data_IF_338297119107
#
_entry.id   IF_338297119107
#
_cell.length_a   1.000
_cell.length_b   1.000
_cell.length_c   1.000
_cell.angle_alpha   90.00
_cell.angle_beta   90.00
_cell.angle_gamma   90.00
#
_symmetry.space_group_name_H-M   'P 1'
#
loop_
_entity.id
_entity.type
_entity.pdbx_description
1 polymer ?
#
# COMPACT_ATOMS: atom_id res chain seq x y z
N UNK A 1 1.13 10.53 6.02
CA UNK A 1 0.55 10.33 7.84
C UNK A 1 -0.74 11.03 8.07
N UNK A 2 -1.03 12.48 7.72
CA UNK A 2 -2.14 13.51 7.67
C UNK A 2 -2.99 12.98 7.46
N UNK A 3 -3.25 12.38 6.26
CA UNK A 3 -4.61 11.75 6.00
C UNK A 3 -5.01 10.11 6.87
N UNK A 4 -4.17 10.02 7.09
CA UNK A 4 -4.90 8.87 7.74
C UNK A 4 -5.38 9.18 9.22
N UNK A 5 -4.82 10.15 9.62
CA UNK A 5 -5.54 10.74 11.08
C UNK A 5 -6.63 11.33 10.72
N UNK A 6 -6.81 11.66 9.43
CA UNK A 6 -7.75 12.52 9.71
C UNK A 6 -9.42 11.10 9.01
N UNK A 7 -9.03 10.09 7.91
CA UNK A 7 -9.95 9.31 7.79
C UNK A 7 -10.09 8.34 8.98
N UNK A 8 -9.53 8.43 10.25
CA UNK A 8 -9.81 7.97 11.49
C UNK A 8 -10.74 8.81 12.51
N UNK A 9 -10.74 10.00 12.18
CA UNK A 9 -11.93 10.98 12.77
C UNK A 9 -13.49 10.58 12.24
N UNK A 10 -13.42 10.32 11.08
CA UNK A 10 -14.91 9.84 10.32
C UNK A 10 -15.52 8.56 11.39
N UNK A 11 -15.26 7.43 12.11
CA UNK A 11 -16.05 7.08 12.99
C UNK A 11 -16.20 7.87 14.04
N UNK A 12 -15.68 8.87 14.59
CA UNK A 12 -15.60 9.72 16.06
C UNK A 12 -16.46 10.38 15.90
N UNK A 13 -17.23 11.03 14.28
CA UNK A 13 -17.80 12.36 14.13
C UNK A 13 -19.30 11.28 14.06
N UNK A 14 -19.39 10.46 13.63
CA UNK A 14 -20.67 9.51 13.57
C UNK A 14 -21.14 9.18 14.48
N UNK A 15 -19.79 8.55 15.32
CA UNK A 15 -20.18 8.37 16.94
C UNK A 15 -20.95 9.22 17.63
N UNK A 16 -20.61 10.41 17.37
CA UNK A 16 -20.65 11.70 18.30
C UNK A 16 -22.50 12.23 17.08
N UNK A 17 -22.78 12.08 16.33
CA UNK A 17 -24.20 12.32 15.66
C UNK A 17 -24.97 11.01 15.90
N UNK A 18 -24.73 9.97 16.23
CA UNK A 18 -25.16 8.86 17.14
C UNK A 18 -25.88 8.95 18.53
N UNK A 19 -25.04 9.52 19.44
CA UNK A 19 -24.37 9.38 21.00
C UNK A 19 -25.42 11.14 21.23
N UNK A 20 -25.78 11.94 20.35
CA UNK A 20 -25.85 12.76 20.79
C UNK A 20 -26.99 13.35 20.21
N UNK A 21 -27.42 12.96 19.05
CA UNK A 21 -28.61 13.46 18.32
C UNK A 21 -29.20 12.54 18.05
N UNK A 22 -29.14 11.18 17.52
CA UNK A 22 -29.89 10.07 17.19
C UNK A 22 -30.59 9.42 18.41
N UNK A 23 -29.77 8.86 19.69
CA UNK A 23 -30.27 8.87 20.73
C UNK A 23 -31.07 9.51 21.85
N UNK A 24 -31.21 11.25 21.63
CA UNK A 24 -31.57 11.72 21.78
C UNK A 24 -32.61 12.65 20.95
N UNK A 25 -33.20 12.21 20.16
CA UNK A 25 -33.69 12.76 19.41
C UNK A 25 -35.16 13.84 19.79
N UNK A 26 -35.68 13.00 21.46
CA UNK A 26 -36.87 13.63 21.50
C UNK A 26 -36.50 14.77 22.30
N UNK A 27 -35.20 15.44 22.49
CA UNK A 27 -34.92 16.64 23.51
C UNK A 27 -34.99 17.65 23.07
N UNK A 28 -34.51 17.47 21.62
CA UNK A 28 -34.16 18.50 20.46
C UNK A 28 -35.61 19.32 19.86
N UNK A 29 -35.55 20.31 19.49
CA UNK A 29 -36.53 20.84 18.85
C UNK A 29 -36.20 20.22 17.36
N UNK A 30 -36.79 20.15 16.35
CA UNK A 30 -37.11 20.36 15.00
C UNK A 30 -35.48 20.89 13.93
N UNK A 31 -35.31 22.78 14.64
CA UNK A 31 -34.56 23.66 13.87
C UNK A 31 -33.03 23.10 14.82
N UNK A 32 -33.32 22.76 16.20
CA UNK A 32 -32.40 22.27 16.62
C UNK A 32 -31.19 20.87 16.19
N UNK A 33 -32.20 20.39 16.04
CA UNK A 33 -31.71 18.38 15.61
C UNK A 33 -30.68 19.11 14.35
N UNK A 34 -31.85 19.37 13.30
CA UNK A 34 -31.08 19.65 11.71
C UNK A 34 -30.11 20.64 11.72
N UNK A 35 -30.30 21.73 12.57
CA UNK A 35 -29.17 22.57 12.51
C UNK A 35 -27.35 21.58 13.12
N UNK A 36 -27.62 21.18 14.50
CA UNK A 36 -26.67 20.14 15.38
C UNK A 36 -26.23 19.06 14.36
N UNK A 37 -27.15 18.37 13.70
CA UNK A 37 -26.78 17.92 12.45
C UNK A 37 -26.09 17.62 11.17
N UNK A 38 -26.91 19.04 10.71
CA UNK A 38 -25.93 19.59 9.50
C UNK A 38 -24.21 20.05 9.72
N UNK A 39 -24.32 20.95 10.83
CA UNK A 39 -23.10 21.50 11.40
C UNK A 39 -22.06 19.67 11.24
N UNK A 40 -22.39 18.72 12.05
CA UNK A 40 -21.34 17.65 12.10
C UNK A 40 -20.89 16.97 10.50
N UNK A 41 -22.76 16.91 9.68
CA UNK A 41 -22.15 16.57 8.95
C UNK A 41 -21.67 17.10 7.66
N UNK A 42 -21.16 18.85 7.77
CA UNK A 42 -20.61 19.48 6.91
C UNK A 42 -19.21 19.54 7.73
N UNK A 43 -18.88 19.11 8.72
CA UNK A 43 -17.66 18.54 9.41
C UNK A 43 -17.03 17.39 8.92
N UNK A 44 -17.77 16.54 8.92
CA UNK A 44 -17.28 15.14 8.12
C UNK A 44 -16.87 15.40 6.98
N UNK A 45 -18.01 15.91 5.91
CA UNK A 45 -17.23 16.45 4.52
C UNK A 45 -16.23 17.45 4.73
N UNK A 46 -15.98 17.57 5.39
CA UNK A 46 -14.55 19.20 5.56
C UNK A 46 -13.18 18.47 6.11
N UNK A 47 -13.37 17.19 7.06
CA UNK A 47 -12.44 16.44 7.20
C UNK A 47 -12.47 15.21 6.30
N UNK A 48 -12.93 14.87 5.50
CA UNK A 48 -13.19 13.85 3.81
C UNK A 48 -12.03 14.51 2.75
N UNK A 49 -12.44 16.01 2.86
CA UNK A 49 -11.79 17.14 1.66
C UNK A 49 -10.15 16.83 2.37
N UNK A 50 -10.13 17.37 3.42
CA UNK A 50 -8.55 17.93 4.26
C UNK A 50 -7.70 16.19 3.53
N UNK A 51 -8.66 15.08 4.57
CA UNK A 51 -8.09 14.03 4.26
C UNK A 51 -7.29 14.01 2.92
N UNK A 52 -8.73 13.55 1.69
CA UNK A 52 -8.31 13.84 0.35
C UNK A 52 -7.43 14.31 -0.38
N UNK A 53 -6.88 15.67 0.00
CA UNK A 53 -6.28 16.93 -0.23
C UNK A 53 -4.65 16.29 0.00
N UNK A 54 -4.56 15.96 1.42
CA UNK A 54 -3.59 15.34 2.33
C UNK A 54 -3.09 14.13 1.97
N UNK A 55 -3.93 13.42 0.85
CA UNK A 55 -3.48 12.43 0.48
C UNK A 55 -3.27 12.47 -1.06
N UNK A 56 -3.63 13.12 -1.46
CA UNK A 56 -3.26 13.55 -3.26
C UNK A 56 -1.81 13.96 -2.95
N UNK A 57 -1.33 15.27 -2.63
CA UNK A 57 0.56 15.58 -1.85
C UNK A 57 0.87 13.90 -1.13
N UNK A 58 0.34 13.77 -0.66
CA UNK A 58 1.40 12.02 -0.14
C UNK A 58 1.80 11.60 -1.46
N UNK A 59 0.47 10.95 -2.27
CA UNK A 59 1.05 10.46 -3.74
C UNK A 59 1.62 11.12 -4.46
N UNK A 60 1.86 12.31 -4.71
CA UNK A 60 2.93 12.76 -5.41
C UNK A 60 4.29 12.83 -5.19
N UNK A 61 4.56 13.39 -3.82
CA UNK A 61 5.62 13.07 -3.19
C UNK A 61 6.67 11.34 -3.60
N UNK A 62 5.44 10.61 -2.93
CA UNK A 62 5.90 9.04 -3.29
C UNK A 62 6.29 8.85 -4.59
N UNK A 63 5.60 9.65 -5.43
CA UNK A 63 5.98 9.07 -6.92
C UNK A 63 6.86 9.96 -7.32
N UNK A 64 6.82 11.18 -7.22
CA UNK A 64 8.66 11.68 -7.16
C UNK A 64 9.84 11.13 -6.72
N UNK A 65 9.91 10.55 -5.37
CA UNK A 65 11.02 9.51 -4.97
C UNK A 65 11.16 8.78 -5.51
N UNK A 66 10.02 8.00 -5.91
CA UNK A 66 10.17 6.51 -6.67
C UNK A 66 10.36 6.85 -8.10
N UNK A 67 9.91 7.50 -8.75
CA UNK A 67 10.01 7.90 -10.30
C UNK A 67 11.90 8.32 -9.85
N UNK A 68 12.71 9.22 -9.30
CA UNK A 68 13.91 9.55 -8.89
C UNK A 68 15.03 8.38 -8.41
N UNK A 69 14.21 7.56 -7.40
CA UNK A 69 15.55 6.49 -6.78
C UNK A 69 15.41 5.42 -8.08
N UNK A 70 14.49 5.03 -8.59
CA UNK A 70 14.35 4.21 -10.16
C UNK A 70 15.13 4.51 -11.33
N UNK A 71 14.96 6.34 -11.65
CA UNK A 71 15.81 6.72 -12.47
C UNK A 71 17.18 6.87 -12.69
N UNK A 72 17.89 7.49 -11.00
CA UNK A 72 19.11 7.21 -10.89
C UNK A 72 19.52 5.16 -10.58
N UNK A 73 18.67 4.48 -10.42
CA UNK A 73 19.31 3.52 -10.17
C UNK A 73 18.93 2.63 -11.55
N UNK A 74 18.62 2.94 -12.48
CA UNK A 74 18.67 2.58 -14.22
C UNK A 74 19.74 3.06 -14.40
N UNK A 75 20.13 4.30 -14.36
CA UNK A 75 21.13 5.10 -14.79
C UNK A 75 22.69 4.57 -14.44
N UNK A 76 23.06 4.33 -13.01
CA UNK A 76 23.58 3.73 -12.40
C UNK A 76 23.87 2.09 -12.92
N UNK A 77 23.14 1.01 -13.25
CA UNK A 77 22.78 -0.16 -13.71
C UNK A 77 23.46 -0.11 -15.10
N UNK A 78 23.19 0.83 -15.84
CA UNK A 78 23.81 1.22 -16.73
C UNK A 78 25.14 1.58 -16.88
N UNK A 79 25.54 2.36 -16.57
CA UNK A 79 27.26 2.99 -16.16
C UNK A 79 27.85 1.32 -15.82
N UNK A 80 27.27 1.25 -14.65
CA UNK A 80 28.12 -0.42 -14.31
C UNK A 80 28.20 -1.16 -15.09
N UNK A 81 26.97 -1.58 -16.40
CA UNK A 81 27.50 -2.76 -16.90
C UNK A 81 28.03 -1.92 -18.19
N UNK A 82 28.86 -0.71 -18.36
CA UNK A 82 29.14 -0.30 -19.53
C UNK A 82 30.89 -0.31 -19.39
N UNK A 83 31.06 -0.18 -17.66
CA UNK A 83 32.25 -0.44 -16.99
C UNK A 83 33.00 -2.05 -16.48
N UNK A 84 31.88 -2.87 -16.86
CA UNK A 84 32.22 -4.08 -17.52
C UNK A 84 33.48 -4.57 -18.14
N UNK A 85 34.26 -5.46 -18.25
CA UNK A 85 35.38 -5.99 -19.19
C UNK A 85 34.39 -5.87 -20.61
N UNK A 86 34.98 -6.40 -21.66
CA UNK A 86 34.46 -6.48 -22.79
C UNK A 86 34.12 -8.31 -23.02
N UNK A 87 34.76 -9.23 -22.80
CA UNK A 87 34.52 -10.11 -22.63
C UNK A 87 33.36 -10.58 -21.83
N UNK A 88 32.86 -10.10 -20.59
CA UNK A 88 31.84 -10.20 -20.51
C UNK A 88 30.37 -9.39 -20.47
N UNK A 89 30.85 -8.38 -21.32
CA UNK A 89 29.63 -7.98 -22.07
C UNK A 89 29.25 -8.36 -23.30
N UNK A 90 30.16 -9.02 -24.10
CA UNK A 90 29.62 -10.02 -25.57
C UNK A 90 29.13 -11.32 -24.98
N UNK A 91 29.16 -11.62 -23.66
CA UNK A 91 28.64 -13.11 -23.13
C UNK A 91 26.96 -12.51 -23.03
N UNK A 92 26.72 -11.34 -22.60
CA UNK A 92 25.51 -10.57 -22.46
C UNK A 92 24.71 -9.99 -23.67
N UNK A 93 23.75 -10.52 -24.08
CA UNK A 93 22.86 -9.64 -25.28
C UNK A 93 22.43 -8.72 -24.77
N UNK A 94 23.10 -7.82 -24.61
CA UNK A 94 22.80 -6.23 -24.26
C UNK A 94 21.81 -5.38 -24.22
N UNK A 95 21.00 -6.51 -25.20
CA UNK A 95 18.72 -6.27 -25.03
C UNK A 95 18.42 -7.11 -23.84
N UNK A 96 18.92 -7.91 -23.37
CA UNK A 96 18.63 -9.03 -22.39
C UNK A 96 19.14 -7.98 -20.66
N UNK A 97 20.13 -7.83 -20.97
CA UNK A 97 20.72 -6.77 -19.71
C UNK A 97 19.89 -5.54 -19.44
N UNK A 98 19.47 -4.99 -20.71
CA UNK A 98 18.72 -3.78 -20.38
C UNK A 98 17.08 -4.20 -20.19
N UNK A 99 16.64 -4.99 -20.33
CA UNK A 99 15.49 -5.41 -20.12
C UNK A 99 15.63 -6.24 -18.30
N UNK A 100 16.56 -6.60 -18.06
CA UNK A 100 16.72 -6.70 -16.83
C UNK A 100 16.74 -5.75 -16.09
N UNK A 101 17.44 -4.88 -16.34
CA UNK A 101 17.96 -3.17 -15.80
C UNK A 101 16.08 -2.51 -15.75
N UNK A 102 15.89 -2.69 -16.84
CA UNK A 102 14.11 -1.87 -16.68
C UNK A 102 12.94 -2.99 -15.51
N UNK A 103 13.56 -3.96 -15.85
CA UNK A 103 12.37 -4.82 -14.92
C UNK A 103 12.77 -4.70 -13.17
N UNK A 104 14.23 -4.57 -12.98
CA UNK A 104 14.68 -4.11 -11.66
C UNK A 104 14.11 -2.62 -11.36
N UNK A 105 14.41 -2.28 -11.72
CA UNK A 105 13.55 -0.55 -12.24
C UNK A 105 12.44 -0.35 -11.43
N UNK A 106 11.33 -1.21 -12.29
CA UNK A 106 9.88 -0.96 -12.17
C UNK A 106 9.80 -1.86 -10.94
N UNK A 107 10.70 -2.80 -10.40
CA UNK A 107 10.05 -3.80 -9.13
C UNK A 107 10.57 -2.61 -8.13
N UNK A 108 11.57 -2.46 -8.05
CA UNK A 108 11.77 -1.26 -7.09
C UNK A 108 10.74 -0.09 -6.56
N UNK A 109 10.30 0.43 -8.11
CA UNK A 109 9.31 1.57 -8.32
C UNK A 109 8.43 0.88 -7.63
N UNK A 110 7.50 -0.25 -7.75
CA UNK A 110 6.51 -0.58 -7.03
C UNK A 110 6.54 -0.92 -5.59
N UNK A 111 7.71 -1.48 -5.47
CA UNK A 111 8.38 -1.79 -3.84
C UNK A 111 8.59 -0.77 -2.81
N UNK A 112 8.84 0.67 -3.35
CA UNK A 112 8.74 1.73 -2.80
C UNK A 112 7.94 2.33 -2.20
N UNK A 113 6.77 2.11 -3.23
CA UNK A 113 5.20 2.84 -3.24
C UNK A 113 4.37 2.09 -2.60
N UNK A 114 4.60 0.63 -2.51
CA UNK A 114 3.84 0.07 -2.04
C UNK A 114 4.10 -0.35 -0.12
N UNK A 115 5.38 -0.41 0.30
CA UNK A 115 6.05 -0.33 1.60
C UNK A 115 5.84 1.06 2.00
N UNK A 116 6.04 2.29 1.74
CA UNK A 116 5.58 3.60 2.45
C UNK A 116 4.25 3.49 2.87
N UNK A 117 3.23 3.24 1.62
CA UNK A 117 1.81 3.44 1.59
C UNK A 117 1.49 2.28 3.13
N UNK A 118 2.05 0.96 3.14
CA UNK A 118 1.92 0.07 3.85
C UNK A 118 2.22 0.17 5.08
N UNK A 119 3.30 0.64 5.31
CA UNK A 119 4.45 1.12 6.85
C UNK A 119 3.05 2.08 7.22
N UNK A 120 2.90 3.54 6.48
CA UNK A 120 2.44 4.46 7.17
C UNK A 120 1.09 3.88 7.49
N UNK A 121 0.37 3.59 6.62
CA UNK A 121 -1.14 2.94 6.70
C UNK A 121 -1.21 2.14 8.51
N UNK A 122 -0.02 1.25 8.44
CA UNK A 122 -0.42 0.36 8.82
C UNK A 122 0.27 1.33 10.78
N UNK A 123 1.43 1.70 10.90
CA UNK A 123 1.54 2.14 11.93
C UNK A 123 0.83 3.45 12.53
N UNK A 124 0.35 4.22 11.89
CA UNK A 124 -0.92 5.24 12.04
C UNK A 124 -1.84 4.31 12.49
N UNK A 125 -2.21 3.72 12.04
CA UNK A 125 -3.66 3.07 12.60
C UNK A 125 -3.45 1.93 13.56
N UNK A 126 -1.95 1.98 13.59
CA UNK A 126 -1.92 0.77 15.21
C UNK A 126 -1.85 1.66 16.22
N UNK A 127 -1.27 2.92 16.11
CA UNK A 127 -1.25 3.89 16.90
C UNK A 127 -2.71 4.45 17.64
N UNK A 128 -2.88 5.23 16.60
CA UNK A 128 -4.10 5.39 16.67
C UNK A 128 -5.46 4.41 17.24
N UNK A 129 -5.63 3.31 16.83
CA UNK A 129 -6.51 2.56 17.55
C UNK A 129 -5.87 1.89 18.64
N UNK A 130 -4.89 2.10 18.76
CA UNK A 130 -4.13 1.52 20.58
C UNK A 130 -4.65 2.64 21.55
N UNK A 131 -4.32 3.88 21.11
CA UNK A 131 -4.94 5.10 21.86
C UNK A 131 -5.92 4.71 21.88
N UNK A 132 -7.32 4.89 20.94
CA UNK A 132 -8.26 4.96 21.10
C UNK A 132 -8.94 3.71 21.87
N UNK A 133 -8.35 2.83 21.60
CA UNK A 133 -9.08 1.59 22.86
C UNK A 133 -8.51 1.99 24.10
N UNK A 134 -7.20 2.35 24.30
CA UNK A 134 -6.90 2.81 25.86
C UNK A 134 -8.13 3.59 26.24
N UNK A 135 -8.88 4.47 25.83
CA UNK A 135 -9.84 5.54 26.26
C UNK A 135 -11.08 4.73 26.62
N UNK A 136 -11.10 3.71 25.76
CA UNK A 136 -12.56 2.81 25.96
C UNK A 136 -12.51 1.35 27.09
N UNK A 137 -11.46 0.54 26.80
CA UNK A 137 -11.12 -0.03 27.81
C UNK A 137 -9.30 -0.76 27.82
N UNK A 138 -8.74 -0.58 28.42
CA UNK A 138 -7.32 -0.29 28.19
C UNK A 138 -7.09 -2.08 28.31
N UNK A 139 -7.77 -3.22 28.30
CA UNK A 139 -7.33 -4.59 28.64
C UNK A 139 -7.61 -4.68 26.20
N UNK A 140 -8.65 -4.13 25.91
CA UNK A 140 -8.49 -3.73 24.07
C UNK A 140 -7.28 -4.02 23.53
N UNK A 141 -6.20 -2.90 24.59
CA UNK A 141 -5.16 -3.05 23.16
C UNK A 141 -4.01 -3.81 23.00
N UNK A 142 -4.14 -4.96 24.21
CA UNK A 142 -3.00 -6.31 24.53
C UNK A 142 -3.71 -7.04 23.18
N UNK A 143 -5.25 -7.39 23.77
CA UNK A 143 -6.01 -8.07 22.38
C UNK A 143 -5.85 -7.57 21.19
N UNK A 144 -5.97 -6.45 20.51
CA UNK A 144 -5.52 -5.65 19.36
C UNK A 144 -4.26 -6.43 18.98
N UNK A 145 -2.98 -5.69 19.74
CA UNK A 145 -2.18 -5.96 19.50
C UNK A 145 -1.50 -7.23 19.15
N UNK A 146 -2.17 -8.20 20.06
CA UNK A 146 -2.12 -10.13 19.38
C UNK A 146 -2.08 -10.45 18.56
N UNK A 147 -3.50 -9.90 17.87
CA UNK A 147 -3.99 -9.90 16.94
C UNK A 147 -2.79 -10.09 15.21
N UNK A 148 -1.65 -8.78 15.53
CA UNK A 148 -0.73 -8.90 14.54
C UNK A 148 0.21 -9.13 14.31
N UNK A 149 0.82 -10.58 15.48
CA UNK A 149 1.54 -11.59 15.05
C UNK A 149 1.18 -12.79 14.87
N UNK A 150 -0.06 -13.07 15.09
CA UNK A 150 -1.04 -14.22 14.70
C UNK A 150 -1.63 -13.89 13.23
N UNK A 151 -1.76 -13.06 12.93
CA UNK A 151 -2.11 -12.83 11.67
C UNK A 151 -0.84 -12.78 10.84
N UNK A 152 0.44 -12.62 10.78
CA UNK A 152 1.39 -12.39 10.45
C UNK A 152 2.24 -13.90 10.07
N UNK A 153 2.39 -14.48 11.23
CA UNK A 153 2.84 -15.97 11.10
C UNK A 153 2.11 -16.91 10.90
N UNK A 154 0.46 -16.56 10.67
CA UNK A 154 -0.27 -17.05 9.27
C UNK A 154 0.08 -16.58 8.07
N UNK A 155 -0.08 -15.89 8.12
CA UNK A 155 0.35 -14.85 6.07
C UNK A 155 1.66 -15.38 6.46
N UNK A 156 2.90 -15.92 7.37
CA UNK A 156 4.31 -16.36 7.10
C UNK A 156 4.21 -17.87 6.56
N UNK A 157 3.43 -18.53 7.05
CA UNK A 157 2.81 -19.84 6.34
C UNK A 157 2.26 -20.18 5.31
N UNK A 158 1.01 -19.21 5.14
CA UNK A 158 0.64 -19.56 3.43
C UNK A 158 1.93 -18.69 2.67
N UNK A 159 2.64 -17.98 2.83
CA UNK A 159 3.33 -16.93 1.86
C UNK A 159 4.19 -18.31 1.58
N UNK A 160 4.90 -19.12 1.91
CA UNK A 160 5.79 -20.35 2.22
C UNK A 160 5.19 -21.75 0.96
N UNK A 161 3.50 -21.87 1.01
CA UNK A 161 2.85 -22.26 0.55
C UNK A 161 2.86 -21.74 -1.40
N UNK A 162 2.55 -20.36 -1.11
CA UNK A 162 2.26 -19.78 -2.15
C UNK A 162 3.68 -19.67 -3.29
N UNK A 163 4.40 -19.48 -2.23
CA UNK A 163 5.92 -19.49 -3.10
C UNK A 163 6.04 -21.08 -3.26
N UNK A 164 5.84 -22.27 -3.19
CA UNK A 164 5.86 -23.58 -3.64
C UNK A 164 5.16 -23.50 -5.25
N UNK A 165 4.03 -22.79 -5.04
CA UNK A 165 3.19 -23.23 -5.64
C UNK A 165 3.60 -22.18 -7.02
N UNK A 166 4.24 -21.25 -6.64
CA UNK A 166 4.42 -19.86 -7.81
C UNK A 166 6.14 -20.75 -8.60
N UNK A 167 6.61 -21.35 -7.82
CA UNK A 167 7.70 -21.91 -8.38
C UNK A 167 7.04 -22.93 -9.85
N UNK A 168 5.87 -24.09 -9.27
CA UNK A 168 5.57 -24.78 -10.22
C UNK A 168 5.15 -23.96 -11.36
N UNK A 169 4.46 -22.88 -11.34
CA UNK A 169 3.59 -22.22 -12.01
C UNK A 169 4.81 -21.44 -12.82
N UNK A 170 5.82 -21.21 -12.29
CA UNK A 170 6.69 -20.23 -13.18
C UNK A 170 7.65 -21.26 -13.95
N UNK A 171 8.14 -22.41 -13.64
CA UNK A 171 8.28 -23.70 -14.53
C UNK A 171 7.61 -24.03 -15.66
N UNK A 172 6.34 -24.45 -15.72
CA UNK A 172 5.17 -24.70 -16.58
C UNK A 172 4.98 -23.43 -17.19
N UNK A 173 4.82 -22.62 -16.85
CA UNK A 173 5.09 -21.27 -17.84
C UNK A 173 6.07 -21.03 -18.96
N UNK A 174 7.26 -21.04 -18.33
CA UNK A 174 8.46 -21.25 -19.23
C UNK A 174 8.32 -22.59 -20.23
N UNK A 175 8.34 -23.31 -19.65
CA UNK A 175 7.98 -24.68 -20.42
C UNK A 175 7.50 -24.61 -21.64
N UNK A 176 5.72 -23.73 -21.65
CA UNK A 176 4.89 -23.45 -22.28
C UNK A 176 5.44 -23.05 -23.53
N UNK A 177 5.81 -21.35 -22.87
CA UNK A 177 6.34 -20.35 -23.58
C UNK A 177 7.76 -21.16 -24.44
N UNK A 178 8.76 -21.76 -24.13
CA UNK A 178 9.34 -22.67 -24.90
C UNK A 178 8.78 -23.17 -26.40
N UNK A 179 8.24 -23.92 -26.06
CA UNK A 179 7.18 -25.13 -26.53
C UNK A 179 6.71 -24.17 -27.81
N UNK A 180 5.75 -22.97 -27.74
CA UNK A 180 5.22 -22.46 -28.36
C UNK A 180 6.16 -21.64 -29.39
N UNK A 181 7.26 -21.39 -29.01
CA UNK A 181 8.40 -20.31 -29.69
C UNK A 181 8.55 -21.76 -30.77
N UNK A 182 8.92 -22.76 -30.10
CA UNK A 182 10.00 -23.70 -30.98
C UNK A 182 8.90 -24.13 -32.45
N UNK A 183 7.32 -24.63 -31.53
CA UNK A 183 6.42 -25.01 -32.43
C UNK A 183 6.09 -23.97 -33.93
N UNK A 184 6.34 -22.21 -33.34
CA UNK A 184 6.36 -21.60 -34.54
C UNK A 184 7.44 -20.87 -35.02
N UNK A 185 8.75 -21.58 -34.92
CA UNK A 185 9.84 -21.69 -35.89
C UNK A 185 9.93 -23.24 -36.49
N UNK A 186 9.12 -23.97 -36.54
CA UNK A 186 8.99 -25.47 -37.26
C UNK A 186 7.74 -25.27 -38.24
N UNK A 187 6.89 -24.25 -38.45
CA UNK A 187 5.97 -23.96 -39.09
C UNK A 187 6.44 -23.32 -40.59
N UNK A 188 7.74 -22.96 -40.37
CA UNK A 188 8.64 -22.25 -41.69
C UNK A 188 9.38 -23.40 -42.15
#
# INVERSE_FOLDING_TARGET
>A
AINQVFSLLDPLIFRHIIDSYATRYKEYSSAQFLRGVSLLLAAAVGVAFISRVAKNFQDYFVNLITQQVGANMYADGIRHSLDLPYTLFEDQRSGETLGKLQKVRTDVERFISSSVNLVFTTLIGLIFVSIYASRVHWSIVPAYLLTVPLLGGLSSVLSKKIKEVQKVIVKETTALAGATTESLRNIE
#
